data_IF_894957421145
#
_entry.id   IF_894957421145
#
_cell.length_a   1.000
_cell.length_b   1.000
_cell.length_c   1.000
_cell.angle_alpha   90.00
_cell.angle_beta   90.00
_cell.angle_gamma   90.00
#
_symmetry.space_group_name_H-M   'P 1'
#
loop_
_entity.id
_entity.type
_entity.pdbx_description
1 polymer ?
#
# COMPACT_ATOMS: atom_id res chain seq x y z
N UNK A 1 19.10 -16.27 -9.57
CA UNK A 1 18.48 -14.85 -8.92
C UNK A 1 17.96 -14.54 -7.87
N UNK A 2 18.34 -13.62 -6.84
CA UNK A 2 18.34 -13.57 -5.13
C UNK A 2 17.08 -12.50 -5.07
N UNK A 3 16.72 -12.89 -3.88
CA UNK A 3 15.66 -11.92 -3.52
C UNK A 3 16.71 -11.40 -2.15
N UNK A 4 16.45 -10.13 -2.19
CA UNK A 4 17.24 -9.11 -1.13
C UNK A 4 16.12 -8.18 -0.29
N UNK A 5 16.81 -8.08 0.83
CA UNK A 5 15.71 -7.36 1.93
C UNK A 5 16.34 -5.66 1.99
N UNK A 6 15.90 -4.53 1.28
CA UNK A 6 15.97 -3.19 1.96
C UNK A 6 15.44 -2.49 3.32
N UNK A 7 16.73 -2.00 3.39
CA UNK A 7 16.43 -1.66 4.46
C UNK A 7 16.25 -0.09 5.18
N UNK A 8 16.76 0.58 4.15
CA UNK A 8 17.01 2.02 3.81
C UNK A 8 15.63 2.31 3.63
N UNK A 9 15.19 3.70 4.73
CA UNK A 9 13.24 4.00 4.93
C UNK A 9 13.54 4.88 3.31
N UNK A 10 14.59 5.83 3.29
CA UNK A 10 13.86 6.77 2.06
C UNK A 10 13.87 6.01 1.17
N UNK A 11 14.06 4.50 0.61
CA UNK A 11 13.89 3.42 -0.42
C UNK A 11 12.84 3.34 -0.61
N UNK A 12 12.45 2.84 1.08
CA UNK A 12 11.04 1.96 0.92
C UNK A 12 10.08 2.87 0.65
N UNK A 13 10.06 4.28 1.12
CA UNK A 13 9.19 5.33 1.07
C UNK A 13 8.97 5.31 -0.47
N UNK A 14 10.32 5.26 -1.14
CA UNK A 14 10.41 5.64 -2.57
C UNK A 14 9.66 4.62 -3.43
N UNK A 15 9.44 3.75 -3.10
CA UNK A 15 8.51 2.52 -3.85
C UNK A 15 7.40 2.46 -3.75
N UNK A 16 6.61 3.30 -2.33
CA UNK A 16 5.34 3.01 -1.80
C UNK A 16 4.61 4.08 -2.92
N UNK A 17 5.40 5.54 -3.16
CA UNK A 17 5.00 6.27 -3.50
C UNK A 17 4.90 6.32 -4.90
N UNK A 18 5.84 5.00 -5.58
CA UNK A 18 5.37 4.59 -7.13
C UNK A 18 4.23 4.09 -7.26
N UNK A 19 3.98 3.52 -6.11
CA UNK A 19 2.46 2.57 -6.43
C UNK A 19 1.16 3.30 -6.62
N UNK A 20 0.69 2.63 -7.74
CA UNK A 20 -0.92 3.67 -8.00
C UNK A 20 -2.24 3.46 -7.29
N UNK A 21 -1.44 2.23 -6.93
CA UNK A 21 -2.62 1.61 -5.25
C UNK A 21 -1.73 0.40 -4.54
N UNK A 22 -2.76 0.60 -3.29
CA UNK A 22 -1.98 -0.99 -3.14
C UNK A 22 -2.70 -1.69 -2.79
N UNK A 23 -2.53 -2.92 -2.28
CA UNK A 23 -3.41 -4.06 -1.95
C UNK A 23 -3.46 -4.45 -0.38
N UNK A 24 -4.58 -4.13 0.38
CA UNK A 24 -5.29 -4.29 1.36
C UNK A 24 -5.42 -5.20 1.86
N UNK A 25 -5.31 -6.42 3.03
CA UNK A 25 -5.57 -7.72 3.54
C UNK A 25 -5.89 -7.31 4.65
N UNK A 26 -7.17 -8.19 4.83
CA UNK A 26 -8.48 -7.64 5.87
C UNK A 26 -8.48 -9.52 6.26
N UNK A 27 -8.95 -9.89 7.67
CA UNK A 27 -9.82 -11.06 8.27
C UNK A 27 -11.04 -10.59 8.51
N UNK A 28 -12.05 -11.58 8.47
CA UNK A 28 -13.19 -11.67 8.64
C UNK A 28 -13.21 -12.24 10.68
N UNK A 29 -13.97 -12.64 10.98
CA UNK A 29 -14.03 -13.05 12.42
C UNK A 29 -14.11 -14.63 12.60
N UNK A 30 -14.00 -14.83 11.87
CA UNK A 30 -13.67 -16.76 11.54
C UNK A 30 -12.03 -16.67 10.58
N UNK A 31 -11.55 -15.74 10.76
CA UNK A 31 -10.17 -15.84 10.52
C UNK A 31 -9.82 -16.24 8.94
N UNK A 32 -10.91 -15.86 7.70
CA UNK A 32 -10.95 -16.26 6.33
C UNK A 32 -10.10 -14.71 5.78
N UNK A 33 -8.98 -15.00 4.59
CA UNK A 33 -9.03 -13.73 4.22
C UNK A 33 -9.82 -13.31 3.41
N UNK A 34 -9.65 -11.48 3.53
CA UNK A 34 -10.08 -10.91 2.01
C UNK A 34 -9.08 -10.40 1.94
N UNK A 35 -8.81 -9.88 0.66
CA UNK A 35 -8.28 -9.09 0.00
C UNK A 35 -8.95 -7.83 -1.01
N UNK A 36 -8.47 -6.80 -0.64
CA UNK A 36 -8.95 -5.59 -1.78
C UNK A 36 -8.24 -4.81 -2.65
N UNK A 37 -7.92 -4.40 -3.60
CA UNK A 37 -7.04 -3.31 -4.20
C UNK A 37 -7.61 -1.77 -3.63
N UNK A 38 -6.98 -0.89 -3.39
CA UNK A 38 -7.32 0.25 -2.21
C UNK A 38 -6.67 1.53 -3.44
N UNK A 39 -7.20 2.77 -3.64
CA UNK A 39 -6.53 3.56 -3.70
C UNK A 39 -5.52 4.29 -2.36
N UNK A 40 -4.69 4.84 -2.07
CA UNK A 40 -3.55 5.49 -0.96
C UNK A 40 -3.01 6.26 -0.95
N UNK A 41 -2.78 7.29 0.10
CA UNK A 41 -1.51 8.17 0.51
C UNK A 41 -0.64 7.86 1.71
N UNK A 42 0.81 8.05 1.18
CA UNK A 42 1.64 7.47 2.17
C UNK A 42 2.05 8.72 2.75
N UNK A 43 2.04 9.12 3.97
CA UNK A 43 2.93 10.45 5.16
C UNK A 43 3.35 9.53 6.05
N UNK A 44 4.82 10.02 6.61
CA UNK A 44 5.48 9.40 7.60
C UNK A 44 4.93 8.62 8.23
N UNK A 45 5.10 7.42 7.88
CA UNK A 45 4.73 5.78 8.60
C UNK A 45 3.08 6.02 8.76
N UNK A 46 2.48 6.77 7.57
CA UNK A 46 1.03 6.42 8.07
C UNK A 46 0.45 6.45 6.46
N UNK A 47 -0.23 5.12 6.30
CA UNK A 47 -1.52 4.85 5.00
C UNK A 47 -2.85 5.48 5.43
N UNK A 48 -2.94 6.69 4.35
CA UNK A 48 -4.40 6.87 4.37
C UNK A 48 -4.96 6.23 3.17
N UNK A 49 -6.23 5.70 3.62
CA UNK A 49 -7.47 5.50 2.41
C UNK A 49 -8.82 5.84 2.81
N UNK A 50 -9.33 5.47 1.90
CA UNK A 50 -10.88 5.82 1.85
C UNK A 50 -12.13 4.70 1.22
N UNK A 51 -12.94 4.55 1.70
CA UNK A 51 -13.89 3.74 0.97
C UNK A 51 -15.47 4.49 1.24
N UNK A 52 -16.41 4.02 0.29
CA UNK A 52 -17.75 3.83 0.70
C UNK A 52 -18.08 3.96 2.09
N UNK A 53 -19.05 4.30 3.12
CA UNK A 53 -18.94 4.42 4.15
C UNK A 53 -19.87 3.18 4.88
N UNK A 54 -19.78 1.69 3.77
CA UNK A 54 -20.50 0.47 4.28
C UNK A 54 -19.97 -0.59 3.25
N UNK A 55 -19.87 -1.43 3.71
CA UNK A 55 -19.77 -2.80 2.94
C UNK A 55 -18.52 -3.82 3.96
N UNK A 56 -18.42 -5.29 2.88
CA UNK A 56 -17.78 -5.96 3.52
C UNK A 56 -16.42 -5.39 4.34
N UNK A 57 -15.27 -4.78 3.56
CA UNK A 57 -14.17 -4.63 4.17
C UNK A 57 -14.30 -3.20 5.30
N UNK A 58 -15.33 -2.49 5.45
CA UNK A 58 -15.47 -1.84 6.35
C UNK A 58 -16.11 -2.64 7.45
N UNK A 59 -16.79 -2.98 7.56
CA UNK A 59 -17.39 -4.38 8.37
C UNK A 59 -16.26 -4.90 9.18
N UNK A 60 -15.60 -5.80 8.29
CA UNK A 60 -14.28 -6.33 8.22
C UNK A 60 -13.19 -5.92 9.47
N UNK A 61 -13.39 -4.35 9.37
CA UNK A 61 -11.97 -3.63 9.60
C UNK A 61 -12.55 -3.35 10.94
N UNK A 62 -13.71 -2.73 11.19
CA UNK A 62 -14.44 -2.17 12.34
C UNK A 62 -14.32 -3.47 13.16
N UNK A 63 -14.20 -4.47 13.49
CA UNK A 63 -14.45 -6.07 14.06
C UNK A 63 -12.92 -5.87 14.11
N UNK A 64 -12.01 -6.13 13.15
CA UNK A 64 -10.78 -6.95 13.57
C UNK A 64 -9.90 -5.08 12.61
N UNK A 65 -9.41 -4.62 13.25
CA UNK A 65 -8.52 -3.69 13.14
C UNK A 65 -7.32 -4.24 12.24
N UNK A 66 -6.74 -5.15 12.70
CA UNK A 66 -5.33 -5.07 12.17
C UNK A 66 -5.16 -5.90 10.77
N UNK A 67 -4.44 -4.95 10.15
CA UNK A 67 -4.63 -5.36 8.42
C UNK A 67 -2.78 -5.51 8.25
N UNK A 68 -2.55 -5.99 6.62
CA UNK A 68 -1.88 -6.00 6.09
C UNK A 68 -1.76 -5.18 4.35
N UNK A 69 -0.80 -4.40 4.40
CA UNK A 69 -1.10 -3.63 3.11
C UNK A 69 0.39 -3.51 2.61
N UNK A 70 0.12 -4.17 0.87
CA UNK A 70 0.99 -4.57 -0.18
C UNK A 70 1.26 -3.50 -0.97
N UNK A 71 2.60 -2.90 -1.28
CA UNK A 71 2.89 -2.35 -2.61
C UNK A 71 4.14 -3.17 -3.62
N UNK A 72 3.54 -3.10 -4.75
CA UNK A 72 4.62 -3.81 -6.04
C UNK A 72 4.93 -2.85 -6.57
N UNK A 73 5.92 -2.49 -7.20
CA UNK A 73 6.43 -1.88 -8.62
C UNK A 73 7.34 -2.68 -9.11
N UNK A 74 7.81 -1.99 -10.43
CA UNK A 74 9.39 -2.10 -10.53
C UNK A 74 8.94 -3.87 -11.69
N UNK A 75 7.66 -4.12 -11.76
CA UNK A 75 7.73 -5.73 -12.65
C UNK A 75 8.20 -5.72 -13.90
N UNK A 76 9.70 -6.47 -14.16
CA UNK A 76 10.28 -7.00 -15.38
C UNK A 76 10.43 -8.49 -15.24
N UNK A 77 9.96 -8.56 -16.64
CA UNK A 77 10.34 -10.33 -16.95
C UNK A 77 11.99 -10.17 -17.56
N UNK A 78 13.00 -11.09 -16.75
CA UNK A 78 14.74 -10.97 -17.09
C UNK A 78 14.32 -12.70 -17.42
N UNK A 79 15.62 -13.10 -18.03
CA UNK A 79 16.59 -14.02 -18.36
C UNK A 79 17.80 -13.78 -19.02
N UNK A 80 18.27 -15.45 -18.23
CA UNK A 80 19.61 -15.49 -18.60
C UNK A 80 19.46 -16.00 -20.26
N UNK A 81 18.75 -16.93 -20.18
CA UNK A 81 18.71 -17.92 -21.35
C UNK A 81 17.19 -18.29 -21.75
N UNK A 82 16.99 -17.47 -23.06
CA UNK A 82 15.79 -17.15 -23.99
C UNK A 82 14.67 -18.94 -23.57
N UNK A 83 15.70 -19.79 -24.16
CA UNK A 83 14.79 -20.70 -24.33
C UNK A 83 15.04 -22.34 -22.92
N UNK A 84 15.54 -21.27 -22.06
CA UNK A 84 15.89 -22.49 -20.63
C UNK A 84 14.17 -21.64 -19.63
N UNK A 85 13.10 -22.06 -19.42
CA UNK A 85 11.90 -21.66 -18.49
C UNK A 85 12.42 -21.26 -16.96
N UNK A 86 13.46 -22.34 -16.63
CA UNK A 86 13.95 -22.13 -15.47
C UNK A 86 15.12 -20.94 -15.09
N UNK A 87 15.87 -20.05 -15.96
CA UNK A 87 16.65 -18.49 -16.12
C UNK A 87 15.55 -17.94 -16.35
N UNK A 88 14.21 -17.80 -16.34
CA UNK A 88 13.47 -16.99 -16.33
C UNK A 88 13.07 -16.30 -14.84
N UNK A 89 12.87 -14.91 -14.52
CA UNK A 89 12.18 -14.21 -13.17
C UNK A 89 11.74 -13.24 -13.38
N UNK A 90 10.59 -12.64 -12.36
CA UNK A 90 10.25 -11.53 -12.62
C UNK A 90 10.88 -10.40 -11.47
N UNK A 91 11.49 -9.45 -12.15
CA UNK A 91 12.37 -8.21 -11.66
C UNK A 91 11.07 -7.61 -10.54
N UNK A 92 11.07 -7.16 -9.05
CA UNK A 92 10.37 -6.28 -8.55
C UNK A 92 10.72 -6.07 -7.07
N UNK A 93 10.55 -5.02 -6.82
CA UNK A 93 10.16 -4.47 -5.12
C UNK A 93 8.92 -4.97 -4.83
N UNK A 94 8.83 -4.96 -3.52
CA UNK A 94 7.52 -5.27 -2.28
C UNK A 94 7.80 -4.91 -1.45
N UNK A 95 6.74 -3.93 -0.90
CA UNK A 95 7.10 -3.12 0.39
C UNK A 95 5.49 -4.19 1.19
N UNK A 96 5.97 -4.46 2.66
CA UNK A 96 4.28 -5.23 3.19
C UNK A 96 4.62 -4.32 4.59
N UNK A 97 3.49 -3.44 4.68
CA UNK A 97 3.22 -2.90 5.72
C UNK A 97 2.00 -3.55 6.77
N UNK A 98 2.32 -3.30 7.99
CA UNK A 98 1.25 -3.42 8.95
C UNK A 98 1.23 -2.74 10.11
N UNK A 99 -0.49 -2.62 10.22
CA UNK A 99 -1.00 -1.60 11.47
C UNK A 99 -2.35 -1.94 11.77
N UNK A 100 -2.78 -0.94 12.20
CA UNK A 100 -4.20 -1.06 12.80
C UNK A 100 -5.07 0.31 12.06
N UNK A 101 -6.01 -0.34 11.60
CA UNK A 101 -7.03 0.97 11.00
C UNK A 101 -7.65 1.80 12.14
N UNK A 102 -8.17 2.68 11.91
CA UNK A 102 -8.48 3.92 13.02
C UNK A 102 -9.53 4.71 11.34
N UNK A 103 -10.52 4.80 12.03
CA UNK A 103 -11.74 5.51 10.90
C UNK A 103 -11.77 7.11 11.61
N UNK A 104 -11.45 7.96 10.54
CA UNK A 104 -11.33 9.26 10.57
C UNK A 104 -12.90 9.84 11.16
N UNK A 105 -13.59 9.91 11.84
CA UNK A 105 -14.96 10.55 11.68
C UNK A 105 -15.32 12.21 11.70
N UNK A 106 -14.14 12.70 12.54
CA UNK A 106 -13.98 14.51 12.32
C UNK A 106 -14.31 15.13 10.71
N UNK A 107 -15.05 15.87 10.56
CA UNK A 107 -15.05 16.07 9.96
C UNK A 107 -13.92 17.19 9.02
N UNK A 108 -13.15 18.25 9.85
CA UNK A 108 -12.18 18.89 9.12
C UNK A 108 -11.08 17.62 8.70
N UNK A 109 -11.18 16.83 9.98
CA UNK A 109 -9.62 15.80 9.90
C UNK A 109 -9.89 14.66 8.55
N UNK A 110 -11.29 14.71 8.47
CA UNK A 110 -11.35 13.81 7.22
C UNK A 110 -11.24 14.86 5.89
N UNK A 111 -11.72 16.06 5.87
CA UNK A 111 -11.44 16.39 4.72
C UNK A 111 -9.54 16.93 4.50
N UNK A 112 -8.93 17.28 5.31
CA UNK A 112 -7.16 17.59 5.18
C UNK A 112 -6.50 16.07 5.08
N UNK A 113 -7.28 14.86 5.48
CA UNK A 113 -6.66 13.62 5.11
C UNK A 113 -7.15 12.90 3.33
N UNK A 114 -8.56 13.70 3.16
CA UNK A 114 -8.57 13.66 1.61
C UNK A 114 -8.27 14.23 0.45
N UNK A 115 -7.39 15.46 1.15
CA UNK A 115 -6.33 16.19 0.65
C UNK A 115 -5.51 15.61 0.47
N UNK A 116 -4.60 15.11 1.58
CA UNK A 116 -3.39 14.07 0.99
C UNK A 116 -3.80 13.08 0.41
N UNK A 117 -4.59 12.10 0.42
CA UNK A 117 -4.83 11.18 -0.43
C UNK A 117 -4.69 11.62 -1.91
N UNK A 118 -5.35 12.60 -2.49
CA UNK A 118 -5.42 13.50 -3.70
C UNK A 118 -4.09 13.96 -4.09
N UNK A 119 -3.10 14.51 -3.46
CA UNK A 119 -1.87 15.03 -3.57
C UNK A 119 -1.21 13.42 -4.02
N UNK A 120 -1.56 12.51 -3.67
CA UNK A 120 -1.06 11.29 -3.93
C UNK A 120 -0.51 11.05 -5.71
N UNK A 121 -1.89 11.36 -6.25
CA UNK A 121 -2.35 11.46 -7.40
C UNK A 121 -2.01 12.73 -8.13
N UNK A 122 -2.54 13.95 -7.56
CA UNK A 122 -2.71 14.96 -8.68
C UNK A 122 -2.36 16.19 -7.55
N UNK A 123 -1.72 17.28 -8.20
CA UNK A 123 -0.97 19.00 -7.86
C UNK A 123 -2.62 19.40 -7.87
N UNK A 124 -3.34 19.53 -8.37
CA UNK A 124 -4.76 19.73 -8.15
C UNK A 124 -5.05 20.30 -6.78
N UNK A 125 -5.84 21.69 -6.65
CA UNK A 125 -6.22 21.79 -5.40
C UNK A 125 -8.12 21.63 -5.49
N UNK A 126 -8.61 21.05 -4.49
CA UNK A 126 -9.82 20.18 -4.97
C UNK A 126 -10.55 20.91 -3.29
N UNK A 127 -12.40 21.08 -4.16
CA UNK A 127 -13.57 21.67 -2.72
C UNK A 127 -14.34 20.51 -2.75
N UNK A 128 -14.67 20.26 -1.25
CA UNK A 128 -15.15 19.21 -1.08
C UNK A 128 -16.88 19.59 -0.59
N UNK A 129 -18.34 19.05 -0.88
CA UNK A 129 -19.03 19.32 -0.76
C UNK A 129 -19.10 18.44 0.89
N UNK A 130 -19.57 19.01 1.79
CA UNK A 130 -20.51 18.35 3.21
C UNK A 130 -21.21 17.42 2.99
N UNK A 131 -22.19 16.65 2.05
CA UNK A 131 -22.42 15.64 1.57
C UNK A 131 -21.21 14.33 1.56
N UNK A 132 -20.54 14.66 0.63
CA UNK A 132 -19.12 14.25 0.06
C UNK A 132 -18.94 13.43 0.95
N UNK A 133 -18.14 14.45 1.97
CA UNK A 133 -17.36 14.15 2.84
C UNK A 133 -17.89 13.03 4.09
N UNK A 134 -19.33 13.36 4.42
CA UNK A 134 -19.92 13.01 5.40
C UNK A 134 -20.05 11.38 4.74
N UNK A 135 -20.62 10.95 3.72
CA UNK A 135 -20.52 9.96 2.92
C UNK A 135 -19.48 9.08 2.62
N UNK A 136 -18.08 9.68 3.05
CA UNK A 136 -16.70 8.43 2.94
C UNK A 136 -16.03 8.06 3.99
N UNK A 137 -15.70 7.11 4.39
CA UNK A 137 -15.19 6.29 5.47
C UNK A 137 -13.98 6.30 4.76
N UNK A 138 -13.20 7.20 6.14
CA UNK A 138 -11.59 7.51 5.94
C UNK A 138 -10.65 6.67 6.72
N UNK A 139 -9.51 6.02 6.13
CA UNK A 139 -9.06 5.15 7.12
C UNK A 139 -7.37 5.85 7.22
N UNK A 140 -7.05 6.01 8.75
CA UNK A 140 -5.77 6.09 8.98
C UNK A 140 -4.72 4.94 9.59
N UNK A 141 -3.75 4.61 8.64
CA UNK A 141 -3.19 3.26 9.27
C UNK A 141 -2.11 3.96 9.93
N UNK A 142 -1.64 3.86 10.77
CA UNK A 142 -0.42 3.73 11.21
C UNK A 142 0.50 2.47 11.34
N UNK A 143 1.96 2.77 11.08
CA UNK A 143 2.42 1.46 10.28
C UNK A 143 3.25 1.04 11.52
N UNK A 144 3.11 -0.18 11.90
CA UNK A 144 3.97 -0.70 13.04
C UNK A 144 5.21 -2.02 13.04
N UNK A 145 5.11 -2.33 11.66
CA UNK A 145 6.28 -3.42 10.88
C UNK A 145 5.98 -2.92 9.82
N UNK A 146 6.95 -2.45 8.71
CA UNK A 146 7.26 -2.60 7.43
C UNK A 146 8.39 -3.69 7.28
N UNK A 147 7.97 -4.07 6.13
CA UNK A 147 9.25 -4.93 5.26
C UNK A 147 9.38 -4.67 3.94
N UNK A 148 10.68 -4.76 3.57
CA UNK A 148 10.94 -4.63 2.09
C UNK A 148 11.90 -5.46 1.40
N UNK A 149 11.31 -5.81 -0.06
CA UNK A 149 12.16 -6.84 -0.59
C UNK A 149 12.06 -6.55 -2.39
N UNK A 150 13.38 -7.06 -2.66
CA UNK A 150 13.87 -6.91 -4.22
C UNK A 150 13.84 -8.47 -4.62
N UNK A 151 13.26 -8.45 -5.57
CA UNK A 151 13.26 -9.72 -6.62
C UNK A 151 14.17 -10.07 -7.80
N UNK A 152 14.13 -10.83 -8.29
CA UNK A 152 15.10 -11.64 -9.56
C UNK A 152 16.45 -10.94 -9.60
N UNK A 153 17.14 -10.22 -9.05
CA UNK A 153 18.70 -9.36 -9.81
C UNK A 153 19.40 -10.37 -9.37
N UNK A 154 20.16 -10.17 -10.59
CA UNK A 154 21.15 -10.75 -11.13
C UNK A 154 22.18 -10.53 -10.16
N UNK A 155 23.54 -11.54 -9.71
CA UNK A 155 24.31 -11.10 -9.10
C UNK A 155 25.20 -10.64 -8.88
N UNK A 156 25.64 -9.50 -10.40
CA UNK A 156 26.15 -8.79 -10.96
C UNK A 156 25.61 -7.46 -10.41
N UNK A 157 24.29 -7.05 -9.95
CA UNK A 157 23.64 -6.19 -9.70
C UNK A 157 23.22 -5.60 -7.99
N UNK A 158 24.05 -7.05 -7.33
CA UNK A 158 24.12 -6.72 -5.54
C UNK A 158 25.14 -6.77 -5.02
N UNK A 159 26.23 -5.91 -6.02
CA UNK A 159 27.46 -5.50 -5.78
C UNK A 159 27.87 -4.36 -5.75
N UNK A 160 26.61 -2.92 -6.39
CA UNK A 160 26.91 -1.92 -6.64
C UNK A 160 26.22 -1.10 -5.85
N UNK A 161 26.65 -1.34 -4.32
CA UNK A 161 26.09 -0.16 -2.82
C UNK A 161 27.81 -0.38 -2.45
#
# INVERSE_FOLDING_TARGET
MKTIAITELTEIEAIIRKCPYCTVGITDLEGNPYVVPMNFAYRDGVIYLHSGPEGSKVTMAERHTRVCITFCEGHELVYMHRQVACSYSMKSRSVMCHGNVRFIEDMDEKRNVLDVIMQQYTSDEFKYSEPAVRNVKVWEVKIDKMTCRSFGLRPSEVTSE
#
